data_IF_370472383009
#
_entry.id   IF_370472383009
#
_cell.length_a   1.000
_cell.length_b   1.000
_cell.length_c   1.000
_cell.angle_alpha   90.00
_cell.angle_beta   90.00
_cell.angle_gamma   90.00
#
_symmetry.space_group_name_H-M   'P 1'
#
loop_
_entity.id
_entity.type
_entity.pdbx_description
1 polymer ?
#
# COMPACT_ATOMS: atom_id res chain seq x y z
N UNK A 1 -21.82 17.34 11.83
CA UNK A 1 -21.82 15.50 12.64
C UNK A 1 -22.05 15.52 13.79
N UNK A 2 -22.77 14.95 14.43
CA UNK A 2 -22.70 14.21 15.87
C UNK A 2 -21.44 13.98 15.96
N UNK A 3 -20.05 13.75 17.15
CA UNK A 3 -19.43 13.00 17.68
C UNK A 3 -19.88 11.81 18.01
N UNK A 4 -19.51 10.46 17.61
CA UNK A 4 -19.83 9.01 18.04
C UNK A 4 -20.79 8.27 17.44
N UNK A 5 -21.71 9.06 16.84
CA UNK A 5 -22.65 7.57 15.77
C UNK A 5 -21.64 6.91 14.72
N UNK A 6 -21.99 5.44 14.64
CA UNK A 6 -21.65 4.83 13.26
C UNK A 6 -21.85 5.20 12.36
N UNK A 7 -21.49 5.44 11.13
CA UNK A 7 -22.79 5.55 10.21
C UNK A 7 -22.89 4.13 9.89
N UNK A 8 -24.04 4.03 9.30
CA UNK A 8 -25.03 2.83 8.29
C UNK A 8 -23.74 2.04 7.52
N UNK A 9 -23.55 3.09 6.64
CA UNK A 9 -22.76 2.56 5.41
C UNK A 9 -21.00 2.08 6.10
N UNK A 10 -20.30 2.65 7.21
CA UNK A 10 -19.11 1.71 7.63
C UNK A 10 -19.11 0.54 8.36
N UNK A 11 -20.95 0.23 8.54
CA UNK A 11 -20.82 -1.37 9.24
C UNK A 11 -20.08 -2.33 8.64
N UNK A 12 -20.55 -2.32 7.32
CA UNK A 12 -19.82 -3.41 6.50
C UNK A 12 -18.65 -3.25 6.42
N UNK A 13 -17.84 -2.44 6.08
CA UNK A 13 -16.56 -2.27 6.31
C UNK A 13 -15.50 -2.45 7.66
N UNK A 14 -16.74 -2.17 8.55
CA UNK A 14 -15.58 -2.03 10.01
C UNK A 14 -16.21 -4.13 10.22
N UNK A 15 -17.30 -4.53 9.97
CA UNK A 15 -17.08 -5.79 9.90
C UNK A 15 -16.33 -6.94 9.23
N UNK A 16 -16.03 -6.22 7.69
CA UNK A 16 -15.41 -6.83 7.27
C UNK A 16 -13.93 -6.77 7.65
N UNK A 17 -13.56 -5.88 8.53
CA UNK A 17 -12.32 -5.48 9.32
C UNK A 17 -12.10 -6.34 10.27
N UNK A 18 -12.90 -6.67 10.91
CA UNK A 18 -12.89 -7.58 11.64
C UNK A 18 -12.68 -9.25 11.43
N UNK A 19 -13.32 -9.58 9.94
CA UNK A 19 -13.28 -10.80 9.92
C UNK A 19 -11.70 -10.86 9.38
N UNK A 20 -11.34 -10.56 8.81
CA UNK A 20 -9.62 -10.14 8.63
C UNK A 20 -8.56 -9.87 9.71
N UNK A 21 -9.22 -9.26 10.66
CA UNK A 21 -8.21 -8.82 12.17
C UNK A 21 -8.06 -10.32 12.80
N UNK A 22 -9.55 -11.53 12.83
CA UNK A 22 -9.21 -12.43 12.94
C UNK A 22 -8.37 -13.75 12.03
N UNK A 23 -8.23 -13.64 10.59
CA UNK A 23 -6.94 -14.06 9.83
C UNK A 23 -6.21 -13.41 9.95
N UNK A 24 -5.88 -12.26 10.15
CA UNK A 24 -4.77 -11.53 10.50
C UNK A 24 -3.58 -12.41 12.05
N UNK A 25 -4.96 -12.34 12.66
CA UNK A 25 -4.46 -13.14 13.90
C UNK A 25 -4.06 -14.04 14.00
N UNK A 26 -4.51 -15.11 12.92
CA UNK A 26 -3.82 -16.56 12.79
C UNK A 26 -2.55 -16.77 12.04
N UNK A 27 -2.73 -15.37 10.94
CA UNK A 27 -1.25 -15.19 10.37
C UNK A 27 -0.52 -15.45 11.39
N UNK A 28 -0.07 -14.58 12.81
CA UNK A 28 0.27 -14.28 13.99
C UNK A 28 0.96 -15.33 14.38
N UNK A 29 0.30 -16.24 15.03
CA UNK A 29 0.50 -17.88 15.26
C UNK A 29 1.10 -18.40 14.74
N UNK A 30 1.35 -18.47 13.20
CA UNK A 30 2.22 -19.05 12.28
C UNK A 30 3.18 -18.58 11.92
N UNK A 31 4.00 -17.38 12.14
CA UNK A 31 4.96 -16.79 11.77
C UNK A 31 6.22 -17.24 10.98
N UNK A 32 6.37 -17.67 10.12
CA UNK A 32 7.20 -18.15 9.12
C UNK A 32 8.66 -16.63 9.30
N UNK A 33 9.48 -17.21 8.68
CA UNK A 33 10.82 -16.02 8.37
C UNK A 33 10.33 -15.15 7.93
N UNK A 34 9.26 -15.39 6.24
CA UNK A 34 9.11 -14.26 5.54
C UNK A 34 7.86 -13.50 5.74
N UNK A 35 6.99 -14.15 6.44
CA UNK A 35 5.76 -13.77 6.39
C UNK A 35 5.34 -11.98 6.70
N UNK A 36 6.12 -11.66 7.13
CA UNK A 36 6.14 -9.97 6.94
C UNK A 36 6.37 -9.38 5.29
N UNK A 37 7.62 -9.96 5.29
CA UNK A 37 8.09 -9.35 3.67
C UNK A 37 6.84 -9.75 2.76
N UNK A 38 6.43 -11.07 2.60
CA UNK A 38 5.36 -11.53 1.54
C UNK A 38 4.23 -10.68 1.99
N UNK A 39 3.50 -10.21 2.94
CA UNK A 39 2.50 -9.11 3.59
C UNK A 39 2.82 -8.12 3.19
N UNK A 40 3.62 -7.68 3.81
CA UNK A 40 3.83 -5.67 2.60
C UNK A 40 4.31 -5.89 1.13
N UNK A 41 5.08 -6.99 0.48
CA UNK A 41 5.05 -6.99 -0.75
C UNK A 41 3.64 -7.36 -1.68
N UNK A 42 2.79 -8.50 -0.83
CA UNK A 42 1.31 -8.67 -1.13
C UNK A 42 0.96 -6.73 -1.73
N UNK A 43 0.78 -5.72 -0.18
CA UNK A 43 0.04 -4.63 0.01
C UNK A 43 1.07 -3.78 -1.31
N UNK A 44 2.11 -3.72 -0.96
CA UNK A 44 2.74 -2.91 -2.15
C UNK A 44 1.90 -3.41 -3.67
N UNK A 45 2.16 -4.96 -3.93
CA UNK A 45 1.63 -4.90 -5.25
C UNK A 45 -0.29 -4.21 -5.71
N UNK A 46 -0.97 -4.90 -4.39
CA UNK A 46 -2.15 -4.09 -4.60
C UNK A 46 -1.80 -2.94 -5.05
N UNK A 47 -1.17 -1.63 -4.21
CA UNK A 47 -1.19 -0.24 -4.31
C UNK A 47 -0.83 0.15 -5.59
N UNK A 48 -0.03 -1.16 -6.26
CA UNK A 48 0.46 -0.79 -8.11
C UNK A 48 -0.72 -1.22 -8.79
N UNK A 49 -1.40 -2.06 -8.43
CA UNK A 49 -2.85 -2.45 -8.86
C UNK A 49 -3.34 -1.46 -9.45
N UNK A 50 -3.83 -0.56 -7.80
CA UNK A 50 -4.85 0.14 -7.46
C UNK A 50 -4.73 1.53 -8.22
N UNK A 51 -3.17 1.91 -8.09
CA UNK A 51 -2.91 3.18 -9.13
C UNK A 51 -3.22 3.26 -10.59
N UNK A 52 -3.24 2.51 -10.54
CA UNK A 52 -4.04 2.34 -12.91
C UNK A 52 -5.16 2.32 -12.20
N UNK A 53 -6.27 1.29 -11.32
CA UNK A 53 -7.35 1.16 -11.69
C UNK A 53 -7.82 2.47 -10.68
N UNK A 54 -8.00 3.07 -9.18
CA UNK A 54 -8.20 3.63 -9.35
C UNK A 54 -8.21 4.90 -9.30
N UNK A 55 -6.82 5.34 -9.12
CA UNK A 55 -5.93 6.57 -9.11
C UNK A 55 -6.16 6.92 -10.51
N UNK A 56 -5.38 6.51 -11.34
CA UNK A 56 -5.90 7.02 -12.91
C UNK A 56 -6.55 6.81 -13.06
N UNK A 57 -7.71 5.83 -13.54
CA UNK A 57 -8.80 5.36 -14.38
C UNK A 57 -9.84 6.12 -13.47
N UNK A 58 -10.22 5.60 -12.12
CA UNK A 58 -11.17 5.86 -11.28
C UNK A 58 -12.18 4.97 -11.79
N UNK A 59 -12.05 3.50 -11.72
CA UNK A 59 -12.67 2.41 -12.26
C UNK A 59 -14.16 2.41 -11.14
N UNK A 60 -13.67 2.37 -9.82
CA UNK A 60 -15.45 2.34 -8.66
C UNK A 60 -14.78 3.50 -8.19
N UNK A 61 -15.86 3.20 -6.95
CA UNK A 61 -15.88 4.48 -6.26
C UNK A 61 -16.34 3.53 -4.75
N UNK A 62 -15.31 3.79 -3.56
CA UNK A 62 -16.17 3.39 -2.11
C UNK A 62 -16.65 4.23 -1.52
N UNK A 63 -17.34 4.15 -0.51
CA UNK A 63 -18.13 5.35 0.29
C UNK A 63 -18.32 5.00 1.51
N UNK A 64 -17.18 4.64 2.29
CA UNK A 64 -17.65 3.79 3.74
C UNK A 64 -18.24 5.24 4.71
N UNK A 65 -17.62 6.16 4.14
CA UNK A 65 -18.51 7.30 5.00
C UNK A 65 -17.32 7.56 6.50
N UNK A 66 -16.26 6.67 6.79
CA UNK A 66 -15.61 7.83 7.86
C UNK A 66 -15.34 8.83 8.01
N UNK A 67 -14.67 9.66 6.95
CA UNK A 67 -13.86 10.55 6.75
C UNK A 67 -15.07 12.11 6.19
N UNK A 68 -14.16 13.10 6.51
CA UNK A 68 -15.44 13.84 5.87
C UNK A 68 -15.36 14.23 4.43
N UNK A 69 -14.08 13.94 3.83
CA UNK A 69 -14.25 14.62 2.60
C UNK A 69 -14.09 13.15 2.05
N UNK A 70 -15.54 13.54 1.11
CA UNK A 70 -15.32 12.50 0.08
C UNK A 70 -14.37 11.69 -0.83
N UNK A 71 -13.48 12.50 -1.33
CA UNK A 71 -12.02 11.83 -2.08
C UNK A 71 -11.49 11.01 -1.39
N UNK A 72 -11.39 11.58 -0.10
CA UNK A 72 -10.07 10.64 1.03
C UNK A 72 -10.83 9.84 1.44
N UNK A 73 -12.31 9.73 2.17
CA UNK A 73 -13.10 8.54 1.91
C UNK A 73 -13.07 7.41 1.46
N UNK A 74 -13.14 7.58 -0.65
CA UNK A 74 -13.15 6.77 -1.47
C UNK A 74 -11.90 6.01 -1.30
N UNK A 75 -10.87 6.97 -1.07
CA UNK A 75 -9.54 6.40 -0.96
C UNK A 75 -8.93 5.17 0.55
N UNK A 76 -9.49 6.16 1.38
CA UNK A 76 -9.90 4.95 3.01
C UNK A 76 -10.91 3.82 2.49
N UNK A 77 -11.56 3.67 1.97
CA UNK A 77 -11.98 2.54 1.22
C UNK A 77 -11.31 1.09 0.35
N UNK A 78 -10.49 2.09 -0.59
CA UNK A 78 -9.53 1.28 -1.43
C UNK A 78 -8.22 0.74 -0.09
N UNK A 79 -7.79 1.84 0.75
CA UNK A 79 -6.94 1.36 1.59
C UNK A 79 -6.84 0.13 2.19
N UNK A 80 -8.41 0.08 2.94
CA UNK A 80 -9.00 -0.92 3.97
C UNK A 80 -8.84 -2.21 2.59
N UNK A 81 -9.24 -2.25 1.67
CA UNK A 81 -9.19 -3.34 0.50
C UNK A 81 -8.16 -3.99 0.21
N UNK A 82 -6.90 -2.72 -0.22
CA UNK A 82 -5.51 -3.24 -0.72
C UNK A 82 -4.87 -3.09 0.20
N UNK A 83 -4.83 -2.95 1.74
CA UNK A 83 -3.83 -2.97 2.48
C UNK A 83 -3.72 -3.86 3.69
N UNK A 84 -5.39 -4.15 3.84
CA UNK A 84 -5.64 -5.04 5.04
C UNK A 84 -6.76 -6.04 4.13
N UNK A 85 -7.84 -6.51 3.56
CA UNK A 85 -8.64 -7.15 3.48
C UNK A 85 -7.87 -8.53 2.48
N UNK A 86 -7.62 -8.23 0.77
CA UNK A 86 -7.24 -9.04 0.06
C UNK A 86 -5.22 -9.53 0.17
N UNK A 87 -4.53 -8.27 1.14
CA UNK A 87 -2.81 -8.97 1.17
C UNK A 87 -3.18 -10.23 2.21
N UNK A 88 -3.81 -9.12 3.58
CA UNK A 88 -3.77 -10.27 4.70
C UNK A 88 -4.77 -11.59 4.24
N UNK A 89 -5.56 -11.82 2.98
CA UNK A 89 -5.93 -13.48 2.70
C UNK A 89 -4.99 -14.00 2.41
N UNK A 90 -4.36 -13.08 1.04
CA UNK A 90 -2.95 -13.74 -0.15
C UNK A 90 -2.08 -14.40 0.82
N UNK A 91 -1.69 -13.25 1.40
CA UNK A 91 -0.55 -13.89 2.53
C UNK A 91 -1.29 -15.20 3.48
N UNK A 92 -2.26 -14.99 3.64
CA UNK A 92 -2.93 -16.20 4.68
C UNK A 92 -2.82 -17.68 3.98
N UNK A 93 -3.51 -17.70 2.45
CA UNK A 93 -3.60 -18.50 1.95
C UNK A 93 -2.07 -19.15 1.61
N UNK A 94 -1.41 -18.21 1.57
CA UNK A 94 0.41 -19.26 1.13
C UNK A 94 0.85 -19.33 2.26
N UNK A 95 1.04 -18.63 3.06
CA UNK A 95 1.82 -19.16 4.27
C UNK A 95 1.37 -20.60 4.79
N UNK A 96 -0.47 -20.90 4.71
CA UNK A 96 -1.00 -21.85 5.17
C UNK A 96 -0.55 -22.94 4.41
N UNK A 97 -0.05 -22.56 3.28
CA UNK A 97 -0.14 -23.30 1.67
C UNK A 97 -2.02 -24.10 1.92
N UNK A 98 -1.97 -23.06 1.21
CA UNK A 98 -4.05 -24.16 1.06
C UNK A 98 -3.72 -23.88 -0.01
N UNK A 99 -4.92 -25.03 -0.95
CA UNK A 99 -5.31 -25.89 -1.87
C UNK A 99 -5.68 -24.61 -2.82
N UNK A 100 -6.14 -25.32 -4.08
CA UNK A 100 -6.87 -24.21 -4.69
C UNK A 100 -8.43 -24.05 -4.67
N UNK A 101 -9.09 -24.83 -4.09
CA UNK A 101 -10.58 -24.88 -3.27
C UNK A 101 -10.75 -24.27 -2.10
N UNK A 102 -9.46 -23.73 -1.43
CA UNK A 102 -9.69 -22.53 -0.17
C UNK A 102 -9.55 -21.17 -0.79
N UNK A 103 -8.59 -20.95 -2.01
CA UNK A 103 -8.41 -20.21 -3.10
C UNK A 103 -9.85 -19.84 -3.71
N UNK A 104 -10.42 -20.50 -4.26
CA UNK A 104 -11.76 -20.30 -4.92
C UNK A 104 -12.96 -20.29 -3.62
N UNK A 105 -13.05 -20.75 -2.84
CA UNK A 105 -13.73 -19.80 -1.58
C UNK A 105 -13.45 -18.18 -0.96
N UNK A 106 -12.25 -18.33 -1.27
CA UNK A 106 -12.08 -16.49 -1.11
C UNK A 106 -12.29 -15.63 -2.07
N UNK A 107 -11.83 -16.03 -2.81
CA UNK A 107 -12.76 -15.53 -4.42
C UNK A 107 -14.17 -15.03 -4.51
N UNK A 108 -14.85 -16.58 -4.66
CA UNK A 108 -16.15 -16.34 -4.08
C UNK A 108 -16.66 -15.59 -3.07
N UNK A 109 -16.30 -15.49 -1.93
CA UNK A 109 -16.12 -14.67 -0.77
C UNK A 109 -15.95 -13.12 -0.91
N UNK A 110 -15.24 -12.88 -1.72
CA UNK A 110 -15.21 -11.20 -2.47
C UNK A 110 -15.68 -10.62 -3.19
N UNK A 111 -16.09 -11.43 -3.96
CA UNK A 111 -17.21 -11.76 -5.21
C UNK A 111 -18.65 -10.87 -4.39
N UNK A 112 -19.05 -11.86 -3.33
CA UNK A 112 -20.25 -11.63 -2.53
C UNK A 112 -20.20 -10.30 -1.93
N UNK A 113 -19.03 -9.87 -1.38
CA UNK A 113 -19.05 -8.44 -0.38
C UNK A 113 -19.06 -7.49 -1.66
N UNK A 114 -18.11 -7.55 -2.86
CA UNK A 114 -18.63 -6.78 -4.18
C UNK A 114 -20.01 -6.11 -4.18
N UNK A 115 -20.93 -7.88 -4.76
CA UNK A 115 -22.25 -7.31 -5.04
C UNK A 115 -23.10 -7.17 -3.61
N UNK A 116 -22.79 -7.52 -2.31
CA UNK A 116 -23.51 -6.57 -1.27
C UNK A 116 -23.28 -5.11 -0.92
N UNK A 117 -22.12 -4.72 -1.35
CA UNK A 117 -21.36 -3.30 -1.62
C UNK A 117 -22.29 -2.69 -2.35
N UNK A 118 -22.44 -3.21 -3.92
CA UNK A 118 -22.92 -2.54 -4.95
C UNK A 118 -24.35 -2.56 -4.29
N UNK A 119 -24.89 -3.30 -4.26
CA UNK A 119 -26.63 -3.29 -3.17
C UNK A 119 -27.19 -2.52 -2.28
N UNK A 120 -25.76 -2.48 -1.52
CA UNK A 120 -26.00 -1.36 -0.16
C UNK A 120 -25.44 0.15 -0.91
N UNK A 121 -25.20 0.01 -2.12
CA UNK A 121 -25.00 1.88 -2.52
C UNK A 121 -23.33 2.30 -2.39
N UNK A 122 -22.89 1.62 -1.48
CA UNK A 122 -21.19 2.11 -0.28
C UNK A 122 -20.25 1.88 -1.66
N UNK A 123 -20.69 0.96 -2.57
CA UNK A 123 -19.59 1.00 -3.81
C UNK A 123 -20.88 1.02 -5.07
N UNK A 124 -19.85 1.69 -5.71
CA UNK A 124 -20.29 1.94 -7.27
C UNK A 124 -19.39 1.64 -8.27
N UNK A 125 -19.40 0.60 -9.49
CA UNK A 125 -18.51 0.84 -9.96
C UNK A 125 -18.83 2.02 -11.42
N UNK A 126 -17.65 2.17 -12.46
CA UNK A 126 -17.79 3.00 -13.22
C UNK A 126 -17.89 2.70 -14.28
N UNK A 127 -16.44 1.54 -14.43
CA UNK A 127 -15.81 1.09 -15.95
C UNK A 127 -15.73 -0.62 -15.18
N UNK A 128 -15.62 -0.79 -13.85
CA UNK A 128 -15.08 -2.67 -13.29
C UNK A 128 -16.17 -2.73 -13.21
N UNK A 129 -16.03 -4.18 -13.89
CA UNK A 129 -17.10 -5.33 -13.91
C UNK A 129 -16.58 -5.80 -12.44
N UNK A 130 -16.89 -6.63 -12.32
CA UNK A 130 -17.55 -7.90 -10.99
C UNK A 130 -16.45 -9.24 -11.20
N UNK A 131 -16.61 -9.28 -12.80
CA UNK A 131 -16.05 -10.69 -13.22
C UNK A 131 -14.20 -10.33 -13.05
N UNK A 132 -14.08 -8.95 -13.67
CA UNK A 132 -12.24 -8.78 -13.37
C UNK A 132 -11.87 -9.18 -11.94
N UNK A 133 -12.49 -8.74 -10.58
CA UNK A 133 -12.83 -8.92 -9.29
C UNK A 133 -11.72 -10.82 -9.34
N UNK A 134 -13.09 -11.29 -10.09
CA UNK A 134 -12.91 -12.64 -10.13
C UNK A 134 -11.93 -13.09 -10.87
N UNK A 135 -11.43 -13.04 -11.84
CA UNK A 135 -10.24 -13.17 -12.05
C UNK A 135 -8.66 -12.73 -11.86
N UNK A 136 -8.56 -11.43 -11.67
CA UNK A 136 -7.33 -10.73 -11.00
C UNK A 136 -7.09 -11.34 -9.83
N UNK A 137 -8.28 -11.52 -8.47
CA UNK A 137 -7.63 -12.35 -7.50
C UNK A 137 -7.13 -13.72 -7.96
N UNK A 138 -7.92 -14.38 -8.37
CA UNK A 138 -7.28 -15.97 -8.62
C UNK A 138 -5.69 -15.61 -9.21
N UNK A 139 -5.03 -14.67 -9.43
CA UNK A 139 -3.95 -14.35 -10.34
C UNK A 139 -3.26 -13.69 -9.80
N UNK A 140 -3.80 -12.88 -8.33
CA UNK A 140 -3.16 -12.05 -7.40
C UNK A 140 -2.48 -13.39 -6.32
N UNK A 141 -3.69 -14.53 -6.16
CA UNK A 141 -3.07 -15.28 -5.17
C UNK A 141 -2.54 -16.78 -5.44
N UNK A 142 -2.17 -16.48 -6.64
CA UNK A 142 -0.65 -17.70 -7.49
C UNK A 142 0.40 -16.32 -7.84
N UNK A 143 0.34 -15.52 -8.01
CA UNK A 143 1.36 -14.10 -7.69
C UNK A 143 1.68 -14.17 -6.00
N UNK A 144 1.18 -14.14 -5.86
CA UNK A 144 2.00 -14.23 -4.10
C UNK A 144 1.96 -16.02 -3.34
N UNK A 145 1.90 -16.89 -3.95
CA UNK A 145 2.32 -18.02 -3.72
C UNK A 145 4.18 -18.47 -4.23
N UNK A 146 3.96 -17.67 -6.15
CA UNK A 146 5.40 -17.81 -6.56
C UNK A 146 6.00 -16.68 -6.45
N UNK A 147 5.70 -15.12 -5.90
CA UNK A 147 6.59 -14.59 -5.45
C UNK A 147 7.15 -15.22 -3.39
N UNK A 148 6.41 -16.10 -3.23
CA UNK A 148 7.29 -16.43 -1.73
C UNK A 148 7.67 -17.56 -2.07
N UNK A 149 7.88 -18.39 -2.82
CA UNK A 149 8.33 -19.17 -3.50
C UNK A 149 10.12 -18.84 -4.02
N UNK A 150 9.66 -17.66 -4.54
CA UNK A 150 10.97 -16.71 -4.87
C UNK A 150 11.87 -16.04 -3.90
N UNK A 151 11.26 -15.74 -3.30
CA UNK A 151 11.78 -15.16 -1.33
C UNK A 151 12.62 -16.17 -0.95
N UNK A 152 11.92 -17.30 -0.57
CA UNK A 152 12.14 -18.81 -0.16
C UNK A 152 13.55 -19.30 -0.82
N UNK A 153 13.38 -19.28 -2.16
CA UNK A 153 14.61 -19.61 -2.41
C UNK A 153 15.62 -18.48 -2.57
N UNK A 154 15.74 -17.45 -2.21
CA UNK A 154 16.74 -16.15 -1.76
C UNK A 154 16.95 -15.44 -3.17
N UNK A 155 15.91 -15.65 -4.46
CA UNK A 155 16.37 -15.04 -5.81
C UNK A 155 16.67 -13.92 -5.39
N UNK A 156 17.55 -13.04 -5.56
CA UNK A 156 18.10 -11.86 -5.66
C UNK A 156 16.96 -10.60 -5.70
N UNK A 157 16.51 -10.54 -7.44
CA UNK A 157 15.68 -9.59 -7.89
C UNK A 157 14.58 -10.06 -6.93
N UNK A 158 13.81 -10.94 -5.93
CA UNK A 158 12.80 -11.18 -5.59
C UNK A 158 12.94 -10.55 -4.21
N UNK A 159 14.05 -10.49 -3.87
CA UNK A 159 14.53 -9.87 -1.98
C UNK A 159 14.45 -8.16 -2.47
N UNK A 160 15.13 -8.38 -3.53
CA UNK A 160 15.13 -6.56 -3.99
C UNK A 160 13.93 -5.79 -4.27
N UNK A 161 13.14 -6.98 -5.02
CA UNK A 161 11.75 -6.02 -5.61
C UNK A 161 10.63 -6.14 -3.96
N UNK A 162 10.66 -7.42 -2.89
CA UNK A 162 10.01 -7.30 -1.95
C UNK A 162 10.62 -6.08 -1.22
N UNK A 163 11.54 -5.72 -0.89
CA UNK A 163 12.35 -4.12 -0.23
C UNK A 163 11.89 -3.13 -1.35
N UNK A 164 11.62 -3.07 -1.93
CA UNK A 164 10.99 -1.67 -2.60
C UNK A 164 9.42 -1.90 -2.53
N UNK A 165 9.16 -2.62 -2.71
CA UNK A 165 7.15 -2.82 -2.33
C UNK A 165 7.25 -2.45 -1.27
N UNK A 166 8.00 -3.08 0.01
CA UNK A 166 8.08 -2.68 1.61
C UNK A 166 8.05 -1.00 1.57
N UNK A 167 9.12 -0.06 0.82
CA UNK A 167 9.08 1.08 1.11
C UNK A 167 8.26 2.14 0.39
N UNK A 168 7.69 0.96 -0.28
CA UNK A 168 6.58 2.31 -1.08
C UNK A 168 5.30 1.59 -0.48
N UNK A 169 5.18 0.63 0.38
CA UNK A 169 3.69 1.08 1.15
C UNK A 169 3.99 1.72 2.29
N UNK A 170 5.03 1.30 2.87
CA UNK A 170 5.77 2.85 3.99
C UNK A 170 5.24 4.35 3.64
N UNK A 171 6.17 4.50 2.46
CA UNK A 171 5.90 6.36 2.22
C UNK A 171 4.28 6.40 1.36
N UNK A 172 3.62 5.72 0.43
CA UNK A 172 2.22 5.97 0.25
C UNK A 172 1.31 5.77 1.70
N UNK A 173 1.54 5.23 2.63
CA UNK A 173 0.61 5.20 3.44
C UNK A 173 0.81 6.39 4.94
N UNK A 174 2.54 7.03 4.40
CA UNK A 174 2.57 8.32 5.18
C UNK A 174 1.70 9.24 4.29
N UNK A 175 1.79 9.17 3.17
CA UNK A 175 1.72 10.13 2.22
C UNK A 175 -0.09 10.30 2.25
N UNK A 176 -0.73 9.37 2.33
CA UNK A 176 -1.88 9.43 2.99
C UNK A 176 -2.31 9.56 4.59
N UNK A 177 -1.73 9.32 5.03
CA UNK A 177 -1.64 9.48 6.66
C UNK A 177 -1.73 11.60 6.72
N UNK A 178 -0.73 11.87 6.08
CA UNK A 178 -0.65 13.30 5.88
C UNK A 178 -1.49 14.02 5.04
N UNK A 179 -1.68 13.39 4.33
CA UNK A 179 -3.62 14.02 3.64
C UNK A 179 -4.39 14.17 4.09
N UNK A 180 -4.99 13.18 4.91
CA UNK A 180 -5.94 12.87 5.86
C UNK A 180 -5.85 14.16 7.19
N UNK A 181 -4.60 14.40 7.37
CA UNK A 181 -4.48 15.69 8.08
C UNK A 181 -4.42 16.76 7.73
N UNK A 182 -4.45 16.62 6.33
CA UNK A 182 -4.59 18.00 5.35
C UNK A 182 -3.02 18.97 5.78
N UNK A 183 -2.28 18.20 6.26
CA UNK A 183 -0.81 18.55 5.99
C UNK A 183 0.06 18.52 4.50
N UNK A 184 -0.28 18.01 4.07
CA UNK A 184 0.27 17.94 2.42
C UNK A 184 -0.62 17.32 1.40
N UNK A 185 -0.59 18.15 0.06
CA UNK A 185 -1.08 17.82 -0.96
C UNK A 185 -0.21 18.48 -2.61
N UNK A 186 -0.06 17.31 -3.17
CA UNK A 186 0.46 17.37 -4.32
C UNK A 186 -0.93 17.89 -5.28
N UNK A 187 -0.43 18.68 -6.59
CA UNK A 187 -1.20 18.97 -7.36
C UNK A 187 -0.70 20.09 -8.33
N UNK A 188 -1.01 20.25 -9.79
CA UNK A 188 -0.50 21.24 -10.68
C UNK A 188 -0.88 22.51 -10.51
N UNK A 189 0.05 23.75 -10.96
CA UNK A 189 -0.40 24.82 -11.01
C UNK A 189 -0.51 25.73 -9.39
N UNK A 190 -1.95 26.06 -9.39
CA UNK A 190 -2.19 27.05 -8.26
C UNK A 190 -3.35 26.28 -7.84
N UNK A 191 -4.41 25.94 -8.31
CA UNK A 191 -5.63 25.14 -7.81
C UNK A 191 -5.27 23.52 -7.22
N UNK A 192 -5.00 23.12 -6.29
CA UNK A 192 -4.46 21.36 -6.04
C UNK A 192 -6.20 20.98 -6.14
N UNK A 193 -6.20 19.67 -6.66
CA UNK A 193 -7.12 18.96 -6.10
C UNK A 193 -6.68 17.56 -6.07
N UNK A 194 -7.76 17.13 -4.55
CA UNK A 194 -7.46 15.34 -4.68
C UNK A 194 -7.05 14.67 -5.90
N UNK A 195 -7.60 14.84 -6.63
CA UNK A 195 -7.34 14.01 -7.88
C UNK A 195 -6.13 13.72 -8.21
N UNK A 196 -5.63 15.09 -8.62
CA UNK A 196 -4.04 14.94 -8.86
C UNK A 196 -3.06 14.46 -7.74
N UNK A 197 -3.57 14.77 -6.07
CA UNK A 197 -2.46 14.47 -4.88
C UNK A 197 -2.55 12.80 -4.90
N UNK A 198 -3.46 12.38 -5.63
CA UNK A 198 -3.52 10.65 -5.46
C UNK A 198 -2.67 9.85 -6.51
N UNK A 199 -2.83 10.86 -7.84
CA UNK A 199 -2.08 10.66 -9.16
C UNK A 199 -0.17 10.51 -8.79
N UNK A 200 -0.19 12.00 -8.12
CA UNK A 200 1.42 12.08 -8.21
C UNK A 200 2.23 11.60 -7.03
N UNK A 201 1.72 11.69 -5.51
CA UNK A 201 1.83 10.94 -4.67
C UNK A 201 2.75 9.53 -4.80
N UNK A 202 1.73 8.83 -5.11
CA UNK A 202 2.02 7.26 -5.58
C UNK A 202 3.33 7.24 -6.61
N UNK A 203 3.09 7.94 -7.12
CA UNK A 203 4.43 8.42 -8.52
C UNK A 203 5.62 9.02 -7.68
N UNK A 204 5.09 9.76 -7.04
CA UNK A 204 6.34 10.03 -6.19
C UNK A 204 7.13 9.43 -5.53
N UNK A 205 6.19 8.20 -4.82
CA UNK A 205 6.78 7.40 -3.75
C UNK A 205 6.96 5.85 -5.08
N UNK A 206 6.67 5.72 -5.38
CA UNK A 206 7.40 4.86 -6.74
C UNK A 206 8.87 5.52 -7.09
N UNK A 207 8.91 6.76 -7.20
CA UNK A 207 10.41 7.20 -7.71
C UNK A 207 11.66 6.92 -6.39
N UNK A 208 11.17 7.51 -5.42
CA UNK A 208 11.74 7.49 -3.97
C UNK A 208 12.17 5.64 -3.66
N UNK A 209 11.44 5.11 -3.67
CA UNK A 209 11.34 3.52 -3.28
C UNK A 209 12.18 3.01 -3.96
N UNK A 210 12.38 3.59 -5.85
CA UNK A 210 13.54 2.32 -6.40
C UNK A 210 15.23 3.23 -5.69
N UNK A 211 15.25 4.34 -6.01
CA UNK A 211 17.04 5.03 -5.13
C UNK A 211 16.99 4.17 -4.23
N UNK A 212 16.02 4.17 -3.41
CA UNK A 212 16.23 3.96 -1.57
C UNK A 212 16.45 2.41 -1.63
N UNK A 213 16.19 1.90 -2.53
CA UNK A 213 16.25 0.27 -2.63
C UNK A 213 17.88 0.21 -3.17
N UNK A 214 18.47 0.60 -4.11
CA UNK A 214 19.59 0.53 -4.71
C UNK A 214 20.39 1.09 -3.47
N UNK A 215 20.50 2.45 -2.81
CA UNK A 215 21.40 2.97 -1.69
C UNK A 215 21.32 2.13 -0.60
N UNK A 216 20.40 1.46 -0.30
CA UNK A 216 20.15 0.87 1.16
C UNK A 216 21.41 -0.15 1.18
N UNK A 217 21.72 -0.55 0.07
CA UNK A 217 22.12 -2.25 0.49
C UNK A 217 23.87 -1.12 0.62
N UNK A 218 24.21 -0.25 0.58
CA UNK A 218 25.57 0.58 0.26
C UNK A 218 25.61 0.36 1.72
N UNK A 219 26.98 0.32 2.59
CA UNK A 219 27.24 0.68 4.00
C UNK A 219 27.93 2.04 4.18
N UNK A 220 27.78 2.63 5.37
CA UNK A 220 28.46 4.05 5.23
C UNK A 220 27.75 5.35 5.15
N UNK A 221 28.50 6.05 6.50
CA UNK A 221 26.98 7.54 6.27
C UNK A 221 27.25 7.95 4.81
N UNK A 222 28.47 8.23 3.83
CA UNK A 222 28.50 9.13 2.80
C UNK A 222 27.27 8.65 1.87
N UNK A 223 26.74 7.38 1.73
CA UNK A 223 25.17 6.82 0.94
C UNK A 223 23.98 7.28 1.67
N UNK A 224 24.28 7.49 3.07
CA UNK A 224 22.84 7.94 3.83
C UNK A 224 22.80 9.58 3.69
N UNK A 225 23.72 10.48 3.33
CA UNK A 225 23.65 11.46 2.68
C UNK A 225 23.84 11.63 1.42
N UNK A 226 24.00 10.90 0.69
CA UNK A 226 23.64 10.81 -1.23
C UNK A 226 22.03 10.52 -0.77
N UNK A 227 21.65 9.57 -0.34
CA UNK A 227 20.02 9.60 0.02
C UNK A 227 19.10 10.63 0.62
N UNK A 228 19.27 11.02 1.40
CA UNK A 228 18.80 12.44 2.02
C UNK A 228 19.10 13.11 0.80
N UNK A 229 19.94 14.07 0.36
CA UNK A 229 20.54 14.89 -0.47
C UNK A 229 19.30 14.65 -1.79
N UNK A 230 19.14 13.44 -2.53
CA UNK A 230 18.55 12.93 -3.45
C UNK A 230 17.07 13.31 -3.24
N UNK A 231 16.80 13.07 -1.91
CA UNK A 231 15.03 13.48 -1.58
C UNK A 231 14.85 15.04 -1.36
N UNK A 232 15.44 15.49 -0.95
CA UNK A 232 15.69 17.01 -1.06
C UNK A 232 15.75 18.07 -2.46
N UNK A 233 16.54 17.50 -3.23
CA UNK A 233 16.61 17.62 -4.47
C UNK A 233 15.45 17.32 -5.11
N UNK A 234 14.87 16.29 -5.05
CA UNK A 234 13.27 15.54 -5.78
C UNK A 234 12.20 16.55 -5.37
N UNK A 235 12.11 17.11 -3.97
CA UNK A 235 11.31 17.89 -3.37
C UNK A 235 11.01 19.48 -3.74
N UNK A 236 12.88 19.86 -3.75
CA UNK A 236 12.90 20.92 -4.07
C UNK A 236 12.57 21.23 -5.52
N UNK A 237 12.93 20.47 -6.19
CA UNK A 237 12.43 20.29 -7.99
C UNK A 237 10.67 20.65 -8.19
N UNK A 238 10.06 19.72 -7.03
CA UNK A 238 8.82 19.67 -7.23
C UNK A 238 7.94 20.91 -6.86
N UNK A 239 8.44 21.51 -5.71
CA UNK A 239 8.43 22.43 -5.18
C UNK A 239 8.84 23.66 -6.30
N UNK A 240 9.83 23.81 -7.00
CA UNK A 240 10.10 24.87 -7.94
C UNK A 240 9.30 25.01 -8.81
N UNK A 241 8.77 23.40 -9.73
CA UNK A 241 7.66 23.65 -10.60
C UNK A 241 6.50 23.19 -10.13
N UNK A 242 6.02 23.80 -8.91
CA UNK A 242 4.64 23.87 -8.75
C UNK A 242 3.82 22.68 -8.49
N UNK A 243 4.40 21.62 -8.28
CA UNK A 243 3.89 20.33 -8.17
C UNK A 243 3.30 20.13 -7.11
N UNK A 244 3.71 20.66 -5.79
CA UNK A 244 3.64 20.71 -4.26
C UNK A 244 3.30 21.80 -3.88
N UNK A 245 2.27 22.09 -2.99
CA UNK A 245 1.89 23.13 -2.19
C UNK A 245 2.50 22.74 -1.20
N UNK A 246 2.96 23.18 -0.12
CA UNK A 246 3.77 23.24 1.17
C UNK A 246 4.32 24.40 1.52
N UNK A 247 3.35 24.60 2.81
CA UNK A 247 3.61 25.81 3.87
C UNK A 247 4.92 25.40 4.62
N UNK A 248 5.92 26.33 4.51
CA UNK A 248 7.14 26.01 5.05
C UNK A 248 7.78 25.17 6.33
N UNK A 249 6.01 24.92 7.29
CA UNK A 249 5.78 24.05 8.60
C UNK A 249 5.84 22.55 8.22
N UNK A 250 5.14 22.71 7.02
CA UNK A 250 5.08 21.59 6.10
C UNK A 250 6.49 20.62 5.38
N UNK A 251 7.11 21.44 5.11
CA UNK A 251 8.33 21.39 4.26
C UNK A 251 9.49 21.01 5.63
N UNK A 252 9.34 21.27 6.85
CA UNK A 252 9.73 20.95 8.05
C UNK A 252 9.95 19.57 8.26
N UNK A 253 8.56 19.02 7.98
CA UNK A 253 7.89 17.63 8.01
C UNK A 253 8.47 16.74 7.59
N UNK A 254 8.82 17.24 5.95
CA UNK A 254 9.39 16.21 4.89
C UNK A 254 10.91 15.57 5.41
N UNK A 255 11.59 16.62 6.18
CA UNK A 255 13.23 15.67 6.75
C UNK A 255 13.40 15.18 7.97
N UNK A 256 12.78 14.67 8.64
CA UNK A 256 12.55 14.17 9.59
C UNK A 256 11.72 12.68 9.07
N UNK A 257 10.81 13.05 8.28
CA UNK A 257 10.27 11.99 7.31
C UNK A 257 11.33 11.24 6.63
N UNK A 258 12.17 11.96 5.38
CA UNK A 258 13.24 11.24 5.06
C UNK A 258 14.54 10.54 5.54
N UNK A 259 14.50 11.06 6.92
CA UNK A 259 15.69 10.58 7.68
C UNK A 259 15.13 9.32 8.33
N UNK A 260 13.68 8.82 8.65
CA UNK A 260 12.50 7.83 8.68
C UNK A 260 13.00 7.01 7.84
N UNK A 261 12.43 7.36 6.68
CA UNK A 261 13.00 6.06 5.06
C UNK A 261 14.11 5.86 4.99
N UNK A 262 15.09 6.82 5.06
CA UNK A 262 16.81 6.72 4.78
C UNK A 262 17.22 5.36 6.20
N UNK A 263 16.87 5.33 7.33
CA UNK A 263 16.97 4.38 8.26
C UNK A 263 16.34 3.64 7.99
N UNK A 264 14.83 3.32 7.83
CA UNK A 264 13.92 1.75 7.91
C UNK A 264 14.15 1.37 6.36
N UNK A 265 14.06 2.20 5.54
CA UNK A 265 14.81 1.55 3.93
C UNK A 265 16.31 0.60 4.25
N UNK A 266 17.15 0.60 5.06
CA UNK A 266 18.01 0.16 5.61
C UNK A 266 17.80 -0.66 6.84
N UNK A 267 17.10 -1.17 7.26
CA UNK A 267 16.88 -1.87 8.52
C UNK A 267 15.71 -3.26 7.59
N UNK A 268 15.17 -2.84 6.64
CA UNK A 268 14.58 -3.55 5.77
C UNK A 268 15.44 -4.33 5.01
N UNK A 269 16.49 -3.48 4.12
CA UNK A 269 17.30 -4.59 3.12
C UNK A 269 18.02 -5.19 4.49
N UNK A 270 18.96 -4.83 5.68
CA UNK A 270 19.25 -6.21 6.61
C UNK A 270 18.15 -7.14 7.33
N UNK A 271 16.82 -6.69 7.28
CA UNK A 271 15.72 -8.13 7.87
C UNK A 271 15.85 -9.15 6.90
N UNK A 272 15.31 -8.20 5.69
CA UNK A 272 15.46 -9.19 4.32
C UNK A 272 16.73 -10.10 4.02
N UNK A 273 18.30 -9.65 3.99
CA UNK A 273 18.89 -9.66 3.06
C UNK A 273 19.95 -10.45 4.72
N UNK A 274 19.89 -10.31 6.13
CA UNK A 274 20.50 -10.51 7.23
C UNK A 274 20.42 -12.16 7.14
N UNK A 275 19.21 -12.40 7.64
CA UNK A 275 18.66 -13.80 7.34
C UNK A 275 19.52 -14.87 6.32
N UNK A 276 20.39 -13.74 5.11
CA UNK A 276 21.11 -14.38 4.17
C UNK A 276 22.75 -14.69 4.58
N UNK A 277 23.12 -14.62 6.05
CA UNK A 277 24.66 -14.87 6.21
C UNK A 277 24.45 -15.88 7.09
N UNK A 278 23.63 -16.32 7.97
CA UNK A 278 23.70 -17.29 8.81
C UNK A 278 23.86 -19.63 8.25
N UNK A 279 23.95 -19.42 6.86
CA UNK A 279 23.69 -20.50 6.12
C UNK A 279 25.02 -20.64 4.93
N UNK A 280 25.79 -19.72 4.80
CA UNK A 280 26.73 -20.33 3.84
C UNK A 280 28.53 -20.82 4.84
#
# INVERSE_FOLDING_TARGET
MRKGQLNRNSIPFLLLTIIHLIIFSQLLKRKREYTWTLLLSNIGFAFFFEYFVLNLFQAYTYKPSILKIKYLDNILGAILSQAFYVPITATFLTIYKKNWRWKVSFITYFYIVEKLFLRLGIYKTNWWNPKFTTVLMLMYFYISDYFYKLIEKRKDWALKLAQYLTIVVIDVTFMFTMAVRRKLKFGVGLLHTWKEHFIIAPLYSLLLGIFSTFISSKSGIIYRFYHLLYFLVIDYFLIKVRYVKINYSAFLQFVPWHLFVIYVSRLVHKEIFSNSKERT
#
